data_IF_097240692979
#
_entry.id   IF_097240692979
#
_cell.length_a   1.000
_cell.length_b   1.000
_cell.length_c   1.000
_cell.angle_alpha   90.00
_cell.angle_beta   90.00
_cell.angle_gamma   90.00
#
_symmetry.space_group_name_H-M   'P 1'
#
loop_
_entity.id
_entity.type
_entity.pdbx_description
1 polymer ?
#
# COMPACT_ATOMS: atom_id res chain seq x y z
N UNK A 1 -12.50 29.28 21.47
CA UNK A 1 -11.92 28.69 20.63
C UNK A 1 -12.18 26.85 21.31
N UNK A 2 -13.16 26.31 21.02
CA UNK A 2 -13.46 25.24 21.01
C UNK A 2 -14.01 24.13 19.79
N UNK A 3 -12.79 23.76 19.12
CA UNK A 3 -13.26 22.61 18.31
C UNK A 3 -13.99 21.47 18.36
N UNK A 4 -15.40 21.39 17.71
CA UNK A 4 -16.52 20.59 17.92
C UNK A 4 -15.33 19.34 18.03
N UNK A 5 -15.55 18.42 18.69
CA UNK A 5 -15.07 16.37 18.59
C UNK A 5 -15.74 15.95 17.36
N UNK A 6 -15.47 16.46 16.58
CA UNK A 6 -15.82 15.48 15.10
C UNK A 6 -16.17 14.08 14.85
N UNK A 7 -16.88 14.34 13.79
CA UNK A 7 -16.41 12.56 13.55
C UNK A 7 -15.74 11.74 13.54
N UNK A 8 -14.94 12.41 12.64
CA UNK A 8 -13.33 12.32 12.37
C UNK A 8 -12.37 11.70 13.24
N UNK A 9 -12.49 12.46 14.46
CA UNK A 9 -11.57 12.99 15.93
C UNK A 9 -12.17 11.54 16.93
N UNK A 10 -13.44 11.34 16.09
CA UNK A 10 -14.35 9.75 17.35
C UNK A 10 -13.94 9.06 16.67
N UNK A 11 -13.54 8.48 15.14
CA UNK A 11 -13.21 7.44 14.69
C UNK A 11 -11.91 7.22 14.93
N UNK A 12 -10.89 7.82 14.39
CA UNK A 12 -9.60 8.18 14.49
C UNK A 12 -9.31 7.29 15.98
N UNK A 13 -9.66 8.18 17.08
CA UNK A 13 -9.99 7.65 18.36
C UNK A 13 -10.00 6.48 18.46
N UNK A 14 -11.13 5.83 17.99
CA UNK A 14 -11.50 4.81 18.50
C UNK A 14 -10.38 3.74 17.92
N UNK A 15 -10.00 3.61 16.47
CA UNK A 15 -9.67 2.83 16.17
C UNK A 15 -7.57 3.41 16.75
N UNK A 16 -7.84 3.97 17.19
CA UNK A 16 -5.97 4.15 18.24
C UNK A 16 -6.50 2.64 19.61
N UNK A 17 -7.50 3.49 20.43
CA UNK A 17 -8.10 2.56 21.31
C UNK A 17 -8.00 0.79 21.05
N UNK A 18 -9.30 0.55 19.73
CA UNK A 18 -9.46 -0.38 19.20
C UNK A 18 -7.47 -1.59 19.05
N UNK A 19 -6.92 -0.91 18.11
CA UNK A 19 -5.61 -1.13 18.16
C UNK A 19 -4.95 -1.84 19.27
N UNK A 20 -5.10 -1.26 19.99
CA UNK A 20 -4.23 -1.67 21.64
C UNK A 20 -4.49 -3.60 21.79
N UNK A 21 -5.99 -3.74 21.38
CA UNK A 21 -6.13 -5.32 21.87
C UNK A 21 -6.25 -5.99 20.72
N UNK A 22 -5.75 -7.33 21.01
CA UNK A 22 -5.59 -8.59 20.07
C UNK A 22 -6.94 -8.87 19.97
N UNK A 23 -8.30 -8.92 20.87
CA UNK A 23 -9.42 -9.69 20.88
C UNK A 23 -10.30 -9.88 19.24
N UNK A 24 -10.78 -10.55 19.30
CA UNK A 24 -11.51 -10.72 17.73
C UNK A 24 -12.61 -9.49 18.08
N UNK A 25 -13.06 -9.53 19.20
CA UNK A 25 -13.97 -8.16 19.60
C UNK A 25 -13.59 -6.77 19.02
N UNK A 26 -11.83 -6.26 19.65
CA UNK A 26 -11.32 -4.98 19.25
C UNK A 26 -10.90 -5.35 17.70
N UNK A 27 -10.53 -6.27 16.67
CA UNK A 27 -10.82 -6.88 15.06
C UNK A 27 -11.66 -6.23 14.46
N UNK A 28 -12.77 -7.05 15.38
CA UNK A 28 -13.97 -6.30 14.08
C UNK A 28 -14.59 -5.16 14.27
N UNK A 29 -14.23 -4.34 15.83
CA UNK A 29 -14.81 -2.71 15.92
C UNK A 29 -13.55 -2.39 15.29
N UNK A 30 -12.31 -2.51 14.87
CA UNK A 30 -11.20 -1.14 14.27
C UNK A 30 -12.13 -1.76 12.65
N UNK A 31 -12.44 -3.11 12.44
CA UNK A 31 -12.90 -3.12 10.27
C UNK A 31 -13.68 -2.37 10.56
N UNK A 32 -14.89 -1.92 11.46
CA UNK A 32 -16.41 -1.04 11.58
C UNK A 32 -16.34 0.51 11.38
N UNK A 33 -15.15 0.50 12.33
CA UNK A 33 -14.63 2.08 12.55
C UNK A 33 -14.18 2.23 11.20
N UNK A 34 -13.50 1.11 10.28
CA UNK A 34 -12.49 2.14 9.08
C UNK A 34 -14.51 1.53 8.01
N UNK A 35 -14.85 1.28 7.79
CA UNK A 35 -16.14 0.98 7.40
C UNK A 35 -16.82 2.22 7.48
N UNK A 36 -16.95 2.95 8.68
CA UNK A 36 -17.98 4.03 9.01
C UNK A 36 -16.63 5.55 8.34
N UNK A 37 -15.54 5.19 8.49
CA UNK A 37 -14.46 6.27 8.29
C UNK A 37 -14.78 6.59 6.29
N UNK A 38 -14.90 5.52 5.28
CA UNK A 38 -15.40 5.29 4.39
C UNK A 38 -16.72 6.09 4.27
N UNK A 39 -17.65 5.38 5.30
CA UNK A 39 -19.13 5.58 5.14
C UNK A 39 -19.31 7.19 5.05
N UNK A 40 -18.54 7.96 6.03
CA UNK A 40 -19.03 8.94 6.74
C UNK A 40 -17.59 10.40 6.35
N UNK A 41 -16.32 10.11 6.05
CA UNK A 41 -15.26 10.94 5.89
C UNK A 41 -15.15 11.42 4.68
N UNK A 42 -14.60 12.76 3.87
CA UNK A 42 -14.62 12.79 2.55
C UNK A 42 -13.40 13.49 2.42
N UNK A 43 -12.78 13.63 1.58
CA UNK A 43 -11.73 13.92 1.10
C UNK A 43 -10.38 14.03 1.80
N UNK A 44 -10.07 14.99 2.85
CA UNK A 44 -8.74 15.21 3.56
C UNK A 44 -8.95 14.29 4.93
N UNK A 45 -10.26 14.06 5.32
CA UNK A 45 -10.70 13.64 6.73
C UNK A 45 -10.32 12.29 6.05
N UNK A 46 -10.75 11.88 5.31
CA UNK A 46 -10.53 9.77 4.66
C UNK A 46 -8.80 9.87 4.55
N UNK A 47 -8.28 10.47 3.75
CA UNK A 47 -6.73 10.83 3.68
C UNK A 47 -6.06 10.55 5.24
N UNK A 48 -6.42 11.16 6.00
CA UNK A 48 -6.36 11.17 7.35
C UNK A 48 -6.40 9.70 8.06
N UNK A 49 -7.83 9.03 7.75
CA UNK A 49 -7.47 7.65 8.34
C UNK A 49 -7.03 6.84 7.58
N UNK A 50 -7.14 7.13 6.17
CA UNK A 50 -5.94 6.11 5.15
C UNK A 50 -4.34 6.16 5.66
N UNK A 51 -3.80 7.68 6.46
CA UNK A 51 -2.64 7.56 6.54
C UNK A 51 -2.38 6.94 7.95
N UNK A 52 -3.91 6.35 8.43
CA UNK A 52 -3.36 5.47 9.71
C UNK A 52 -3.22 3.83 9.65
N UNK A 53 -4.31 3.76 8.23
CA UNK A 53 -4.15 2.47 7.98
C UNK A 53 -2.19 1.74 7.27
N UNK A 54 -1.88 2.98 6.44
CA UNK A 54 -1.05 2.26 6.02
C UNK A 54 0.20 2.88 7.05
N UNK A 55 0.33 3.04 8.07
CA UNK A 55 1.31 2.78 9.00
C UNK A 55 1.06 1.49 9.72
N UNK A 56 0.54 0.52 9.40
CA UNK A 56 0.07 -0.51 9.76
C UNK A 56 1.23 -2.19 9.20
N UNK A 57 1.55 -2.65 9.88
CA UNK A 57 2.26 -3.68 8.93
C UNK A 57 1.61 -4.19 7.16
N UNK A 58 0.16 -4.69 7.49
CA UNK A 58 -0.27 -4.81 6.11
C UNK A 58 -0.44 -3.78 5.14
N UNK A 59 -0.23 -2.17 5.76
CA UNK A 59 -0.46 -1.01 4.86
C UNK A 59 0.80 -0.87 4.73
N UNK A 60 1.59 -1.22 5.09
CA UNK A 60 3.15 -0.89 4.57
C UNK A 60 3.70 -2.52 3.63
N UNK A 61 2.78 -3.60 3.93
CA UNK A 61 2.97 -4.42 2.69
C UNK A 61 2.49 -4.63 1.08
N UNK A 62 1.18 -3.80 1.17
CA UNK A 62 0.36 -3.45 0.62
C UNK A 62 1.18 -2.32 -0.70
N UNK A 63 1.36 -1.12 0.24
CA UNK A 63 2.33 -0.11 -0.36
C UNK A 63 3.79 -0.81 -0.94
N UNK A 64 4.50 -1.64 -0.34
CA UNK A 64 5.53 -2.73 -1.20
C UNK A 64 5.47 -3.19 -2.44
N UNK A 65 4.05 -4.08 -2.18
CA UNK A 65 3.90 -4.58 -3.23
C UNK A 65 3.30 -3.88 -4.50
N UNK A 66 2.52 -2.75 -4.62
CA UNK A 66 2.26 -1.65 -5.93
C UNK A 66 3.58 -0.85 -5.92
N UNK A 67 4.68 -0.98 -4.91
CA UNK A 67 5.88 -0.76 -6.03
C UNK A 67 6.91 -1.51 -6.67
N UNK A 68 6.50 -2.74 -5.91
CA UNK A 68 7.03 -4.07 -6.73
C UNK A 68 6.33 -4.22 -8.26
N UNK A 69 5.29 -3.92 -7.93
CA UNK A 69 4.42 -4.52 -9.36
C UNK A 69 4.39 -3.25 -10.33
N UNK A 70 4.56 -2.10 -10.25
CA UNK A 70 5.12 -0.85 -11.22
C UNK A 70 6.62 -1.23 -11.40
N UNK A 71 7.72 -1.64 -10.61
CA UNK A 71 8.92 -1.72 -11.38
C UNK A 71 8.53 -2.87 -12.19
N UNK A 72 8.19 -4.05 -11.67
CA UNK A 72 7.62 -5.51 -12.79
C UNK A 72 7.55 -4.64 -14.15
N UNK A 73 6.43 -3.49 -13.58
CA UNK A 73 6.21 -3.40 -15.26
C UNK A 73 7.02 -2.43 -16.02
N UNK A 74 8.33 -1.86 -15.72
CA UNK A 74 9.22 -0.85 -16.03
C UNK A 74 9.78 -1.43 -16.99
N UNK A 75 10.37 -2.84 -16.16
CA UNK A 75 11.38 -3.59 -16.37
C UNK A 75 10.98 -4.45 -17.42
N UNK A 76 9.35 -4.91 -17.46
CA UNK A 76 8.93 -5.81 -18.86
C UNK A 76 8.68 -4.32 -20.16
N UNK A 77 8.68 -3.42 -19.83
CA UNK A 77 8.58 -2.48 -20.82
C UNK A 77 9.94 -2.08 -21.56
N UNK A 78 10.61 -2.36 -20.60
CA UNK A 78 12.43 -2.01 -21.07
C UNK A 78 12.64 -3.51 -22.04
N UNK A 79 12.70 -4.56 -21.09
CA UNK A 79 12.87 -5.94 -22.13
C UNK A 79 12.17 -5.71 -23.42
N UNK A 80 10.86 -5.59 -23.12
CA UNK A 80 10.50 -5.28 -24.96
C UNK A 80 10.39 -4.12 -25.97
N UNK A 81 11.78 -3.41 -25.52
CA UNK A 81 12.61 -2.50 -26.21
C UNK A 81 13.68 -2.79 -27.28
N UNK A 82 14.01 -3.85 -26.33
CA UNK A 82 15.56 -4.85 -27.12
C UNK A 82 16.49 -3.57 -27.08
N UNK A 83 16.55 -2.73 -26.48
CA UNK A 83 18.05 -1.40 -25.96
C UNK A 83 18.55 -1.13 -24.77
N UNK A 84 18.56 -2.00 -24.14
CA UNK A 84 19.19 -1.84 -22.72
C UNK A 84 19.75 -3.52 -22.23
N UNK A 85 20.72 -3.36 -21.41
CA UNK A 85 21.19 -4.69 -21.04
C UNK A 85 20.24 -4.41 -19.41
N UNK A 86 20.75 -5.83 -19.41
CA UNK A 86 20.11 -6.07 -17.65
C UNK A 86 20.62 -5.59 -16.77
N UNK A 87 21.86 -5.17 -16.56
CA UNK A 87 22.56 -4.42 -15.78
C UNK A 87 21.98 -2.63 -15.86
N UNK A 88 21.99 -2.08 -17.28
CA UNK A 88 21.40 -0.97 -17.44
C UNK A 88 19.91 -0.83 -16.78
N UNK A 89 18.94 -2.14 -16.98
CA UNK A 89 17.80 -2.03 -16.38
C UNK A 89 17.54 -2.38 -15.01
N UNK A 90 18.60 -2.72 -14.66
CA UNK A 90 18.52 -3.06 -12.95
C UNK A 90 19.01 -1.61 -12.17
N UNK A 91 19.60 -1.08 -12.87
CA UNK A 91 20.16 0.34 -12.11
C UNK A 91 19.06 1.10 -12.44
N UNK A 92 18.38 1.00 -13.61
CA UNK A 92 17.42 2.55 -13.58
C UNK A 92 15.92 2.15 -13.41
N UNK A 93 15.54 0.99 -13.22
CA UNK A 93 14.35 0.40 -11.75
C UNK A 93 14.67 0.05 -10.43
N UNK A 94 16.34 0.62 -10.18
CA UNK A 94 16.54 0.22 -8.48
C UNK A 94 16.36 -1.47 -8.12
N UNK A 95 16.88 -2.09 -8.73
CA UNK A 95 16.23 -3.75 -8.53
C UNK A 95 17.90 -4.06 -8.77
N UNK A 96 17.71 -5.43 -8.44
CA UNK A 96 18.88 -6.27 -8.87
C UNK A 96 18.59 -6.92 -10.14
N UNK A 97 20.23 -7.33 -10.60
CA UNK A 97 20.02 -8.11 -12.18
C UNK A 97 18.97 -9.54 -12.19
N UNK A 98 19.04 -9.85 -10.90
CA UNK A 98 18.80 -11.17 -11.06
C UNK A 98 16.96 -11.41 -10.80
N UNK A 99 16.76 -9.76 -10.24
CA UNK A 99 15.12 -9.55 -10.09
C UNK A 99 14.88 -9.51 -11.94
N UNK A 100 15.51 -8.69 -12.42
CA UNK A 100 15.10 -8.29 -14.01
C UNK A 100 15.24 -9.88 -14.77
N UNK A 101 15.78 -10.48 -14.63
CA UNK A 101 16.28 -11.97 -14.76
C UNK A 101 14.69 -13.14 -14.81
N UNK A 102 14.64 -13.01 -13.18
CA UNK A 102 13.02 -13.97 -13.07
C UNK A 102 12.12 -12.93 -13.68
N UNK A 103 11.65 -11.87 -13.87
CA UNK A 103 10.67 -11.10 -14.59
C UNK A 103 10.91 -11.50 -16.00
N UNK A 104 12.20 -11.68 -17.07
CA UNK A 104 12.34 -11.88 -17.91
C UNK A 104 12.05 -13.67 -18.36
N UNK A 105 12.30 -14.03 -17.19
CA UNK A 105 11.73 -15.70 -17.42
C UNK A 105 10.43 -15.75 -17.55
N UNK A 106 9.59 -14.81 -16.54
CA UNK A 106 8.02 -14.90 -16.86
C UNK A 106 7.73 -14.48 -17.60
N UNK A 107 7.91 -13.80 -18.81
CA UNK A 107 7.65 -13.29 -19.55
C UNK A 107 7.35 -14.31 -21.04
N UNK A 108 8.94 -14.95 -20.60
CA UNK A 108 9.14 -16.04 -21.91
C UNK A 108 7.61 -17.04 -21.60
N UNK A 109 7.96 -17.43 -20.10
CA UNK A 109 7.01 -18.25 -19.64
C UNK A 109 5.36 -18.39 -19.89
N UNK A 110 5.24 -17.10 -20.29
CA UNK A 110 3.66 -16.33 -20.20
C UNK A 110 3.48 -16.11 -21.88
N UNK A 111 4.19 -16.62 -23.01
CA UNK A 111 4.56 -16.53 -24.39
C UNK A 111 4.04 -17.85 -25.27
#
# INVERSE_FOLDING_TARGET
>A
MSGSYSKKDAIKEGIFLAKQFTTVTAEKTTAMLYALADKFLKGSELEEIKGVLRMTRLGQMLVEEGRAEERGEIIRNMLSKNQFSFEEIAELAGVTVEKVEEIQKEVIRNK
#
